data_IF_266723353116
#
_entry.id   IF_266723353116
#
_cell.length_a   1.000
_cell.length_b   1.000
_cell.length_c   1.000
_cell.angle_alpha   90.00
_cell.angle_beta   90.00
_cell.angle_gamma   90.00
#
_symmetry.space_group_name_H-M   'P 1'
#
loop_
_entity.id
_entity.type
_entity.pdbx_description
1 polymer ?
#
# COMPACT_ATOMS: atom_id res chain seq x y z
N UNK A 1 -3.88 -9.30 12.27
CA UNK A 1 -5.62 -8.73 11.96
C UNK A 1 -4.79 -6.84 11.31
N UNK A 2 -4.27 -6.51 10.42
CA UNK A 2 -3.64 -5.30 10.31
C UNK A 2 -4.96 -4.50 9.64
N UNK A 3 -4.37 -3.13 10.27
CA UNK A 3 -6.02 -2.31 9.92
C UNK A 3 -4.57 -0.79 9.42
N UNK A 4 -4.95 -0.78 8.71
CA UNK A 4 -4.03 1.09 8.01
C UNK A 4 -5.54 1.69 7.70
N UNK A 5 -4.87 3.31 8.11
CA UNK A 5 -5.99 4.38 8.29
C UNK A 5 -4.56 5.68 7.35
N UNK A 6 -5.39 5.84 5.76
CA UNK A 6 -4.35 6.99 5.77
C UNK A 6 -5.30 7.78 5.44
N UNK A 7 -5.15 9.20 5.82
CA UNK A 7 -6.21 10.18 6.30
C UNK A 7 -5.22 11.71 5.22
N UNK A 8 -5.65 12.12 4.42
CA UNK A 8 -5.43 13.42 3.46
C UNK A 8 -6.03 14.47 3.50
N UNK A 9 -4.87 15.98 4.50
CA UNK A 9 -5.59 17.03 4.37
C UNK A 9 -6.25 17.39 2.94
N UNK A 10 -7.52 18.43 2.91
CA UNK A 10 -7.83 18.36 1.32
C UNK A 10 -7.58 20.14 1.73
N UNK A 11 -6.73 20.64 1.04
CA UNK A 11 -7.21 22.55 1.17
C UNK A 11 -8.70 22.79 0.62
N UNK A 12 -9.32 23.37 1.62
CA UNK A 12 -10.53 24.33 1.21
C UNK A 12 -10.62 25.63 1.77
N UNK A 13 -11.09 26.68 0.64
CA UNK A 13 -11.09 28.06 1.28
C UNK A 13 -12.38 28.05 2.25
N UNK A 14 -11.80 28.06 3.65
CA UNK A 14 -12.49 28.45 4.76
C UNK A 14 -13.50 26.91 5.61
N UNK A 15 -12.72 26.18 5.15
CA UNK A 15 -13.12 24.29 5.63
C UNK A 15 -12.00 23.80 5.86
N UNK A 16 -11.82 22.99 7.29
CA UNK A 16 -10.75 21.98 7.16
C UNK A 16 -11.87 20.66 6.61
N UNK A 17 -11.15 19.70 5.76
CA UNK A 17 -11.86 18.55 5.69
C UNK A 17 -10.60 17.56 5.51
N UNK A 18 -10.72 16.48 5.31
CA UNK A 18 -9.87 15.30 5.19
C UNK A 18 -10.65 14.22 4.50
N UNK A 19 -9.83 13.65 3.31
CA UNK A 19 -9.78 12.42 2.51
C UNK A 19 -9.56 11.22 3.22
N UNK A 20 -10.26 10.01 4.08
CA UNK A 20 -9.89 9.20 4.26
C UNK A 20 -10.14 7.63 3.72
N UNK A 21 -9.35 6.89 4.01
CA UNK A 21 -9.32 5.23 2.88
C UNK A 21 -8.91 4.58 4.30
N UNK A 22 -9.33 3.77 4.53
CA UNK A 22 -9.38 2.15 5.26
C UNK A 22 -9.15 1.20 4.70
N UNK A 23 -8.48 0.23 5.33
CA UNK A 23 -7.48 -0.58 4.77
C UNK A 23 -7.54 -2.14 5.47
N UNK A 24 -8.29 -3.20 5.47
CA UNK A 24 -8.38 -4.05 6.68
C UNK A 24 -7.81 -5.19 5.69
N UNK A 25 -6.61 -5.85 6.41
CA UNK A 25 -6.21 -6.70 5.85
C UNK A 25 -6.33 -7.95 6.85
N UNK A 26 -7.44 -9.29 6.17
CA UNK A 26 -7.62 -10.38 7.08
C UNK A 26 -6.17 -11.59 6.98
N UNK A 27 -5.16 -12.01 7.33
CA UNK A 27 -4.78 -13.11 7.23
C UNK A 27 -5.61 -13.91 8.36
N UNK A 28 -5.38 -15.46 6.88
CA UNK A 28 -5.98 -16.83 8.01
C UNK A 28 -4.64 -17.12 8.55
N UNK A 29 -4.75 -17.27 9.58
CA UNK A 29 -3.82 -18.07 10.58
C UNK A 29 -3.59 -19.47 10.47
N UNK A 30 -2.87 -20.13 10.55
CA UNK A 30 -2.68 -21.30 9.88
C UNK A 30 -3.30 -22.27 10.72
N UNK A 31 -4.35 -22.79 11.28
CA UNK A 31 -5.21 -23.26 12.27
C UNK A 31 -4.65 -24.68 12.92
N UNK A 32 -3.76 -24.80 12.30
CA UNK A 32 -3.23 -26.69 12.82
C UNK A 32 -1.65 -26.85 12.65
N UNK A 33 -0.97 -25.91 13.24
CA UNK A 33 0.91 -25.96 13.74
C UNK A 33 1.14 -25.69 15.32
N UNK A 34 1.28 -27.07 15.37
CA UNK A 34 2.05 -27.27 16.98
C UNK A 34 3.16 -26.41 17.42
N UNK A 35 3.99 -26.87 16.00
CA UNK A 35 5.78 -26.45 16.04
C UNK A 35 5.93 -25.21 15.09
N UNK A 36 6.43 -24.43 15.46
CA UNK A 36 6.86 -23.37 14.68
C UNK A 36 8.67 -23.67 13.90
N UNK A 37 8.75 -24.57 12.84
CA UNK A 37 9.90 -25.00 12.37
C UNK A 37 10.20 -23.54 11.41
N UNK A 38 11.54 -23.21 11.71
CA UNK A 38 11.88 -21.91 10.99
C UNK A 38 12.83 -22.46 9.56
N UNK A 39 12.17 -21.71 8.34
CA UNK A 39 11.35 -20.55 8.35
C UNK A 39 10.05 -21.04 8.19
N UNK A 40 9.02 -20.06 8.68
CA UNK A 40 7.41 -20.67 8.39
C UNK A 40 7.30 -20.09 6.92
N UNK A 41 6.76 -21.37 5.95
CA UNK A 41 5.58 -21.08 5.13
C UNK A 41 4.98 -20.35 5.24
N UNK A 42 4.84 -18.83 5.44
CA UNK A 42 3.93 -18.00 6.05
C UNK A 42 3.31 -17.56 4.37
N UNK A 43 2.23 -18.06 3.87
CA UNK A 43 1.15 -17.32 2.85
C UNK A 43 1.28 -16.27 2.87
N UNK A 44 2.28 -15.39 2.48
CA UNK A 44 1.82 -13.96 2.16
C UNK A 44 0.93 -13.23 1.32
N UNK A 45 -0.22 -13.55 2.64
CA UNK A 45 -2.08 -12.86 2.10
C UNK A 45 -1.86 -11.74 1.27
N UNK A 46 -0.75 -10.73 1.06
CA UNK A 46 -0.46 -9.80 1.11
C UNK A 46 0.55 -9.38 -0.17
N UNK A 47 0.50 -9.70 -1.32
CA UNK A 47 1.63 -9.77 -2.23
C UNK A 47 1.65 -8.54 -3.08
N UNK A 48 2.88 -8.12 -3.86
CA UNK A 48 2.83 -6.83 -4.09
C UNK A 48 1.96 -6.68 -5.58
N UNK A 49 1.81 -8.29 -6.02
CA UNK A 49 0.47 -8.07 -7.64
C UNK A 49 -0.83 -7.44 -7.13
N UNK A 50 -1.29 -7.84 -6.30
CA UNK A 50 -2.41 -7.25 -5.24
C UNK A 50 -2.47 -6.12 -4.96
N UNK A 51 -1.42 -5.40 -4.32
CA UNK A 51 -1.23 -4.46 -4.19
C UNK A 51 -1.38 -2.90 -5.47
N UNK A 52 -0.73 -3.88 -6.15
CA UNK A 52 -0.77 -3.29 -7.93
C UNK A 52 -1.86 -3.42 -8.86
N UNK A 53 -2.49 -4.36 -8.81
CA UNK A 53 -3.64 -4.47 -8.83
C UNK A 53 -4.97 -3.52 -8.59
N UNK A 54 -4.88 -3.41 -7.18
CA UNK A 54 -5.58 -2.30 -6.70
C UNK A 54 -5.14 -0.81 -6.75
N UNK A 55 -4.10 -0.61 -6.98
CA UNK A 55 -3.65 0.99 -7.19
C UNK A 55 -4.30 1.00 -8.77
N UNK A 56 -3.88 -0.25 -9.93
CA UNK A 56 -4.27 0.24 -10.86
C UNK A 56 -5.77 0.08 -11.26
N UNK A 57 -6.49 -0.34 -10.54
CA UNK A 57 -7.95 -0.25 -10.70
C UNK A 57 -8.65 1.09 -9.98
N UNK A 58 -7.98 1.35 -8.71
CA UNK A 58 -8.23 3.25 -8.37
C UNK A 58 -7.08 3.87 -9.00
N UNK A 59 -6.56 3.99 -10.06
CA UNK A 59 -6.40 5.04 -11.17
C UNK A 59 -6.85 5.43 -11.79
N UNK A 60 -7.51 3.50 -12.75
CA UNK A 60 -8.73 3.93 -13.42
C UNK A 60 -9.73 4.42 -13.29
N UNK A 61 -10.19 3.92 -11.99
CA UNK A 61 -11.65 4.91 -11.22
C UNK A 61 -11.30 6.19 -11.12
N UNK A 62 -10.17 6.97 -10.92
CA UNK A 62 -10.11 8.20 -10.88
C UNK A 62 -9.89 8.96 -12.69
N UNK A 63 -9.95 8.26 -14.00
CA UNK A 63 -9.83 8.52 -15.31
C UNK A 63 -8.30 8.42 -15.64
N UNK A 64 -7.85 7.99 -15.19
CA UNK A 64 -6.11 7.77 -15.35
C UNK A 64 -5.90 6.59 -16.59
N UNK A 65 -4.89 6.53 -17.35
CA UNK A 65 -4.48 5.35 -17.76
C UNK A 65 -3.53 4.52 -16.67
N UNK A 66 -4.53 3.59 -16.17
CA UNK A 66 -4.32 2.59 -14.93
C UNK A 66 -2.59 2.55 -14.62
N UNK A 67 -2.40 0.95 -15.65
CA UNK A 67 -0.92 0.37 -16.32
C UNK A 67 -0.26 1.57 -16.49
N UNK A 68 -0.29 2.33 -16.79
CA UNK A 68 0.47 3.42 -17.64
C UNK A 68 1.29 4.26 -16.84
N UNK A 69 0.39 4.67 -15.92
CA UNK A 69 0.65 5.28 -14.74
C UNK A 69 1.03 4.67 -13.42
N UNK A 70 0.71 3.57 -13.21
CA UNK A 70 1.22 2.75 -12.28
C UNK A 70 2.73 2.34 -12.06
N UNK A 71 3.02 1.96 -13.73
CA UNK A 71 4.65 1.43 -13.89
C UNK A 71 5.47 2.86 -13.89
N UNK A 72 4.73 4.06 -14.69
CA UNK A 72 5.30 5.23 -14.18
C UNK A 72 5.79 5.91 -12.75
N UNK A 73 4.95 5.35 -11.93
CA UNK A 73 5.07 5.90 -10.69
C UNK A 73 6.05 5.01 -9.81
N UNK A 74 6.44 3.81 -10.49
CA UNK A 74 6.71 2.67 -10.05
C UNK A 74 8.27 2.71 -10.03
N UNK A 75 8.35 3.42 -11.59
CA UNK A 75 9.80 3.47 -12.12
C UNK A 75 10.21 5.14 -11.27
N UNK A 76 9.74 6.49 -11.05
CA UNK A 76 10.17 7.20 -10.56
C UNK A 76 10.65 7.32 -8.83
N UNK A 77 9.79 6.31 -8.55
CA UNK A 77 9.99 6.15 -6.55
C UNK A 77 10.94 4.99 -6.35
N UNK A 78 11.41 4.06 -7.76
CA UNK A 78 12.58 3.39 -7.55
C UNK A 78 14.11 4.02 -8.06
N UNK A 79 13.99 5.25 -8.56
CA UNK A 79 15.19 6.13 -9.30
C UNK A 79 15.09 7.64 -8.34
N UNK A 80 14.15 7.91 -7.42
CA UNK A 80 14.61 8.90 -6.37
C UNK A 80 13.62 7.93 -5.35
N UNK A 81 14.50 7.28 -4.61
CA UNK A 81 14.26 7.02 -2.74
C UNK A 81 13.72 7.90 -2.13
N UNK A 82 12.83 8.03 -2.10
CA UNK A 82 12.23 9.31 -0.85
C UNK A 82 13.29 9.85 0.13
N UNK A 83 13.76 10.76 -0.66
CA UNK A 83 15.23 11.50 -0.15
C UNK A 83 15.42 11.58 1.73
N UNK A 84 14.35 11.60 2.40
CA UNK A 84 14.09 11.31 3.62
C UNK A 84 13.08 10.57 3.92
N UNK A 85 13.30 9.32 4.50
CA UNK A 85 11.81 8.87 5.27
C UNK A 85 10.92 9.30 6.47
N UNK A 86 9.91 10.19 5.65
CA UNK A 86 9.15 10.85 6.13
C UNK A 86 8.86 9.67 6.95
N UNK A 87 8.89 9.72 7.80
CA UNK A 87 8.25 8.21 9.25
C UNK A 87 7.77 7.10 8.54
N UNK A 88 7.02 6.44 8.92
CA UNK A 88 6.20 4.86 8.86
C UNK A 88 5.69 4.92 7.09
N UNK A 89 4.89 6.08 6.86
CA UNK A 89 4.15 6.04 5.71
C UNK A 89 5.62 6.27 4.36
N UNK A 90 6.59 6.40 4.54
CA UNK A 90 7.52 6.64 3.51
C UNK A 90 8.08 4.99 3.38
N UNK A 91 8.51 4.01 4.84
CA UNK A 91 9.23 3.41 4.44
C UNK A 91 7.84 2.02 4.11
N UNK A 92 6.47 2.45 3.92
CA UNK A 92 5.74 1.61 3.70
C UNK A 92 5.70 1.96 2.40
N UNK A 93 5.55 3.16 1.22
CA UNK A 93 5.92 3.64 -0.14
C UNK A 93 7.08 2.48 -0.35
N UNK A 94 8.02 2.63 0.47
CA UNK A 94 9.62 1.97 -0.49
C UNK A 94 8.84 0.69 -0.58
N UNK A 95 8.22 -0.27 0.21
CA UNK A 95 8.08 -1.48 0.60
C UNK A 95 7.20 -2.05 -0.92
N UNK A 96 6.39 -1.01 -0.50
CA UNK A 96 5.84 -1.34 -1.72
C UNK A 96 5.88 -1.13 -3.14
N UNK A 97 6.70 -0.01 -3.82
CA UNK A 97 7.39 0.43 -5.18
C UNK A 97 8.60 0.36 -5.24
N UNK A 98 8.98 -0.33 -4.70
CA UNK A 98 10.47 -0.65 -4.41
C UNK A 98 11.10 -1.91 -4.67
#
# INVERSE_FOLDING_TARGET
>A
MIFVALAFPIDLPGRDAYYSHFFEAIHSLPSNQTSFEYPPLVERDMDRQMMYEAFERKIKAHGFPGKSCLLRTICEISQHSIEEPNGVLGEIIHIIFT
#
